data_IF_895958384640
#
_entry.id   IF_895958384640
#
_cell.length_a   1.000
_cell.length_b   1.000
_cell.length_c   1.000
_cell.angle_alpha   90.00
_cell.angle_beta   90.00
_cell.angle_gamma   90.00
#
_symmetry.space_group_name_H-M   'P 1'
#
loop_
_entity.id
_entity.type
_entity.pdbx_description
1 polymer ?
#
# COMPACT_ATOMS: atom_id res chain seq x y z
N UNK A 1 -18.76 -26.13 -29.13
CA UNK A 1 -19.17 -24.50 -29.58
C UNK A 1 -19.79 -24.32 -27.64
N UNK A 2 -20.08 -25.21 -27.09
CA UNK A 2 -20.24 -24.83 -25.44
C UNK A 2 -19.29 -24.12 -24.62
N UNK A 3 -18.14 -24.80 -25.05
CA UNK A 3 -16.89 -24.54 -24.36
C UNK A 3 -16.41 -23.03 -24.99
N UNK A 4 -16.27 -22.72 -26.32
CA UNK A 4 -15.88 -21.56 -26.86
C UNK A 4 -16.36 -20.13 -26.02
N UNK A 5 -17.88 -20.66 -25.95
CA UNK A 5 -18.92 -19.31 -25.38
C UNK A 5 -18.60 -19.77 -23.70
N UNK A 6 -18.19 -20.16 -23.38
CA UNK A 6 -17.64 -20.25 -21.27
C UNK A 6 -16.14 -19.11 -20.79
N UNK A 7 -15.42 -19.46 -22.59
CA UNK A 7 -13.81 -18.85 -22.43
C UNK A 7 -14.21 -17.42 -22.64
N UNK A 8 -15.07 -16.86 -23.90
CA UNK A 8 -15.59 -16.15 -24.45
C UNK A 8 -16.24 -14.90 -23.06
N UNK A 9 -17.17 -15.66 -22.72
CA UNK A 9 -17.83 -14.81 -21.17
C UNK A 9 -17.43 -14.81 -19.99
N UNK A 10 -16.19 -15.73 -19.84
CA UNK A 10 -14.84 -15.05 -18.33
C UNK A 10 -14.35 -13.80 -19.52
N UNK A 11 -13.66 -14.29 -20.23
CA UNK A 11 -12.87 -12.84 -20.80
C UNK A 11 -13.44 -11.49 -20.75
N UNK A 12 -14.47 -11.63 -21.54
CA UNK A 12 -15.37 -10.52 -20.83
C UNK A 12 -15.64 -10.07 -19.79
N UNK A 13 -15.87 -10.90 -19.10
CA UNK A 13 -16.62 -10.72 -17.26
C UNK A 13 -14.73 -10.55 -16.65
N UNK A 14 -13.55 -10.65 -17.26
CA UNK A 14 -12.33 -10.39 -16.88
C UNK A 14 -12.01 -9.06 -16.75
N UNK A 15 -12.56 -8.82 -18.53
CA UNK A 15 -12.21 -7.03 -18.81
C UNK A 15 -12.97 -6.66 -18.39
N UNK A 16 -14.45 -6.62 -18.11
CA UNK A 16 -15.17 -5.99 -17.22
C UNK A 16 -15.17 -5.67 -16.22
N UNK A 17 -13.94 -6.65 -15.05
CA UNK A 17 -13.61 -6.13 -13.82
C UNK A 17 -12.63 -5.59 -13.76
N UNK A 18 -11.68 -5.64 -14.60
CA UNK A 18 -10.42 -5.06 -15.04
C UNK A 18 -10.24 -3.64 -15.46
N UNK A 19 -12.16 -3.32 -15.49
CA UNK A 19 -12.37 -1.79 -16.07
C UNK A 19 -12.65 -0.87 -15.43
N UNK A 20 -13.83 -1.81 -14.35
CA UNK A 20 -14.40 -1.03 -12.82
C UNK A 20 -12.95 -1.23 -11.93
N UNK A 21 -12.06 -2.06 -11.75
CA UNK A 21 -10.99 -1.90 -10.91
C UNK A 21 -9.95 -0.55 -11.23
N UNK A 22 -10.02 -0.17 -12.60
CA UNK A 22 -8.98 0.87 -13.17
C UNK A 22 -9.50 2.80 -13.08
N UNK A 23 -11.31 1.97 -13.47
CA UNK A 23 -12.21 3.24 -13.00
C UNK A 23 -12.08 3.43 -10.97
N UNK A 24 -12.48 2.67 -10.40
CA UNK A 24 -12.17 2.67 -9.25
C UNK A 24 -10.78 3.30 -8.46
N UNK A 25 -10.01 3.34 -9.15
CA UNK A 25 -8.26 3.64 -8.84
C UNK A 25 -8.43 5.10 -9.03
N UNK A 26 -8.75 5.27 -10.40
CA UNK A 26 -8.94 6.83 -10.75
C UNK A 26 -9.65 7.50 -10.04
N UNK A 27 -10.76 7.10 -9.30
CA UNK A 27 -11.73 7.97 -8.55
C UNK A 27 -10.81 8.05 -7.17
N UNK A 28 -10.04 7.03 -7.08
CA UNK A 28 -9.71 7.29 -5.47
C UNK A 28 -8.48 8.18 -5.43
N UNK A 29 -7.50 8.06 -6.74
CA UNK A 29 -6.72 9.41 -6.84
C UNK A 29 -7.25 10.47 -6.71
N UNK A 30 -8.04 10.96 -7.44
CA UNK A 30 -9.14 12.02 -7.74
C UNK A 30 -9.65 12.48 -6.28
N UNK A 31 -9.82 11.63 -5.20
CA UNK A 31 -9.92 11.83 -4.21
C UNK A 31 -9.04 12.49 -3.33
N UNK A 32 -8.13 12.10 -3.34
CA UNK A 32 -6.72 12.50 -3.26
C UNK A 32 -6.70 13.75 -3.33
N UNK A 33 -6.14 14.00 -4.84
CA UNK A 33 -5.82 15.38 -4.99
C UNK A 33 -7.04 16.60 -4.84
N UNK A 34 -8.28 16.27 -4.80
CA UNK A 34 -9.22 17.13 -4.12
C UNK A 34 -9.54 17.44 -2.82
N UNK A 35 -8.67 16.35 -2.40
CA UNK A 35 -8.61 16.49 -0.61
C UNK A 35 -9.82 16.50 -0.10
N UNK A 36 -10.79 15.55 -0.59
CA UNK A 36 -12.14 15.45 -0.19
C UNK A 36 -12.12 13.88 0.63
N UNK A 37 -10.79 13.13 1.06
CA UNK A 37 -10.11 12.04 1.74
C UNK A 37 -11.63 12.22 3.39
N UNK A 38 -11.99 13.15 3.68
CA UNK A 38 -12.23 13.20 4.82
C UNK A 38 -13.65 13.56 4.81
N UNK A 39 -14.29 13.82 3.58
CA UNK A 39 -15.69 13.53 3.27
C UNK A 39 -16.20 12.57 3.17
N UNK A 40 -17.26 12.60 3.73
CA UNK A 40 -18.48 11.15 3.44
C UNK A 40 -18.86 11.17 2.24
N UNK A 41 -18.87 9.27 1.98
CA UNK A 41 -18.93 8.79 0.50
C UNK A 41 -20.10 9.15 -0.33
N UNK A 42 -21.16 10.04 0.48
CA UNK A 42 -22.07 10.13 -0.13
C UNK A 42 -21.86 11.48 -0.71
N UNK A 43 -21.11 12.60 -0.04
CA UNK A 43 -20.80 13.70 0.17
C UNK A 43 -20.19 13.93 -1.67
N UNK A 44 -19.27 12.75 -2.13
CA UNK A 44 -18.69 12.77 -2.91
C UNK A 44 -19.50 12.65 -4.68
N UNK A 45 -20.59 12.14 -4.49
CA UNK A 45 -21.69 11.98 -5.03
C UNK A 45 -22.98 12.41 -5.07
N UNK A 46 -22.97 13.73 -4.82
CA UNK A 46 -24.28 14.99 -4.12
C UNK A 46 -24.14 15.92 -5.28
N UNK A 47 -25.12 16.14 -5.73
CA UNK A 47 -25.71 16.79 -6.89
C UNK A 47 -24.76 18.53 -7.36
N UNK A 48 -24.57 18.78 -5.86
CA UNK A 48 -24.92 20.14 -5.56
C UNK A 48 -23.02 20.48 -5.29
N UNK A 49 -22.67 19.58 -4.57
CA UNK A 49 -21.35 20.25 -3.18
C UNK A 49 -20.11 19.26 -4.29
N UNK A 50 -20.57 18.27 -5.34
CA UNK A 50 -19.06 17.71 -5.76
C UNK A 50 -19.37 17.55 -7.42
N UNK A 51 -17.86 17.22 -7.16
CA UNK A 51 -17.32 17.37 -8.71
C UNK A 51 -17.88 15.92 -9.62
N UNK A 52 -18.30 16.36 -11.07
CA UNK A 52 -19.12 15.82 -11.49
C UNK A 52 -17.96 14.30 -12.00
N UNK A 53 -17.10 14.48 -12.20
CA UNK A 53 -16.21 13.12 -12.43
C UNK A 53 -16.62 11.97 -11.47
N UNK A 54 -17.06 11.87 -10.50
CA UNK A 54 -17.52 10.99 -9.44
C UNK A 54 -19.02 10.21 -9.50
N UNK A 55 -19.61 10.85 -10.29
CA UNK A 55 -20.96 10.17 -11.10
C UNK A 55 -20.77 10.14 -12.61
N UNK A 56 -20.03 11.46 -13.63
CA UNK A 56 -19.67 10.31 -15.03
C UNK A 56 -19.03 9.03 -14.62
N UNK A 57 -17.94 8.60 -13.95
CA UNK A 57 -17.40 7.49 -14.00
C UNK A 57 -17.97 5.88 -13.27
N UNK A 58 -18.27 6.48 -12.29
CA UNK A 58 -19.38 4.67 -11.69
C UNK A 58 -20.64 5.67 -10.30
N UNK A 59 -21.69 5.01 -10.55
CA UNK A 59 -22.32 5.00 -9.36
C UNK A 59 -22.06 4.59 -7.79
N UNK A 60 -22.12 5.53 -6.95
CA UNK A 60 -22.15 5.67 -5.72
C UNK A 60 -22.14 4.13 -4.58
N UNK A 61 -23.29 3.44 -5.52
CA UNK A 61 -23.25 2.01 -4.65
C UNK A 61 -22.40 0.95 -5.60
N UNK A 62 -22.00 0.90 -6.66
CA UNK A 62 -20.93 0.50 -7.23
C UNK A 62 -19.23 0.63 -6.60
N UNK A 63 -19.21 2.06 -6.53
CA UNK A 63 -17.70 2.12 -5.52
C UNK A 63 -17.90 1.97 -4.08
N UNK A 64 -19.45 1.97 -3.23
CA UNK A 64 -19.23 1.24 -2.33
C UNK A 64 -19.07 -0.47 -2.29
N UNK A 65 -19.38 -0.81 -3.21
CA UNK A 65 -19.38 -2.25 -3.70
C UNK A 65 -18.40 -2.63 -3.81
N UNK A 66 -17.54 -2.47 -5.10
CA UNK A 66 -16.21 -2.70 -5.08
C UNK A 66 -14.95 -2.37 -3.84
N UNK A 67 -15.40 -1.35 -3.09
CA UNK A 67 -14.61 -1.27 -1.98
C UNK A 67 -14.41 -1.64 -0.87
N UNK A 68 -15.89 -2.73 -0.84
CA UNK A 68 -15.81 -3.94 0.18
C UNK A 68 -15.16 -5.08 0.01
N UNK A 69 -15.53 -5.65 -1.93
CA UNK A 69 -15.02 -6.39 -2.29
C UNK A 69 -13.49 -6.70 -2.21
N UNK A 70 -12.50 -5.67 -2.43
CA UNK A 70 -10.82 -5.71 -1.82
C UNK A 70 -10.56 -6.13 -0.58
N UNK A 71 -9.87 -7.49 -0.97
CA UNK A 71 -9.59 -8.43 0.15
C UNK A 71 -7.97 -8.53 -0.44
N UNK A 72 -6.73 -8.82 0.38
CA UNK A 72 -5.59 -9.20 0.12
C UNK A 72 -5.02 -10.55 0.55
N UNK A 73 -5.93 -11.27 1.26
CA UNK A 73 -6.20 -12.65 1.82
C UNK A 73 -6.82 -13.52 1.63
N UNK A 74 -6.19 -14.59 1.02
CA UNK A 74 -6.59 -16.10 1.18
C UNK A 74 -6.26 -16.57 2.40
N UNK A 75 -7.72 -17.66 2.66
CA UNK A 75 -8.15 -18.18 4.38
C UNK A 75 -6.82 -19.19 4.67
N UNK A 76 -6.13 -19.66 3.75
CA UNK A 76 -5.30 -20.98 4.06
C UNK A 76 -4.26 -20.96 4.51
N UNK A 77 -3.58 -20.97 5.90
CA UNK A 77 -2.24 -20.92 6.40
C UNK A 77 -1.98 -20.08 7.54
N UNK A 78 -2.42 -20.17 8.67
CA UNK A 78 -1.31 -19.15 9.91
C UNK A 78 -0.93 -19.69 10.73
N UNK A 79 -0.01 -20.20 11.67
CA UNK A 79 0.34 -20.45 12.76
C UNK A 79 1.40 -18.97 13.54
N UNK A 80 1.40 -19.06 14.65
CA UNK A 80 2.50 -18.03 15.43
C UNK A 80 3.86 -18.06 16.07
N UNK A 81 4.24 -17.14 15.82
CA UNK A 81 5.45 -16.59 16.39
C UNK A 81 6.77 -16.92 17.09
N UNK A 82 7.61 -16.85 16.96
CA UNK A 82 8.90 -16.01 17.16
C UNK A 82 10.18 -15.76 16.01
N UNK A 83 10.68 -15.12 16.76
CA UNK A 83 12.19 -14.93 16.01
C UNK A 83 13.23 -15.42 15.21
N UNK A 84 12.87 -14.87 13.69
CA UNK A 84 13.46 -16.18 12.96
C UNK A 84 13.95 -15.57 12.42
N UNK A 85 15.47 -16.13 12.12
CA UNK A 85 16.72 -16.05 11.31
C UNK A 85 16.71 -17.01 10.38
N UNK A 86 16.64 -16.05 8.90
CA UNK A 86 16.72 -17.06 8.01
C UNK A 86 17.78 -16.28 7.24
N UNK A 87 18.69 -17.49 6.56
CA UNK A 87 19.90 -17.51 5.71
C UNK A 87 19.49 -18.37 4.49
N UNK A 88 20.18 -17.30 3.08
CA UNK A 88 20.00 -17.65 2.16
C UNK A 88 20.57 -17.09 1.02
N UNK A 89 22.27 -18.08 1.08
CA UNK A 89 23.06 -17.76 0.29
C UNK A 89 23.84 -16.29 0.97
N UNK A 90 24.47 -14.93 0.26
CA UNK A 90 25.16 -13.87 1.14
C UNK A 90 23.79 -12.99 2.17
N UNK A 91 22.59 -13.48 1.95
CA UNK A 91 21.71 -12.51 2.19
C UNK A 91 21.01 -13.34 3.91
N UNK A 92 20.87 -12.28 4.73
CA UNK A 92 20.21 -12.55 6.24
C UNK A 92 19.18 -11.79 6.32
N UNK A 93 18.13 -12.58 7.26
CA UNK A 93 16.61 -12.37 7.39
C UNK A 93 16.89 -11.99 8.78
N UNK A 94 16.19 -11.20 9.35
CA UNK A 94 16.40 -10.77 10.85
C UNK A 94 15.28 -10.69 11.12
N UNK A 95 14.46 -10.91 12.02
CA UNK A 95 13.09 -10.40 12.84
C UNK A 95 13.65 -10.26 14.63
N UNK A 96 13.76 -9.12 15.03
CA UNK A 96 13.78 -8.70 15.80
C UNK A 96 12.81 -7.71 16.86
N UNK A 97 12.34 -8.56 18.32
CA UNK A 97 11.76 -7.41 19.49
C UNK A 97 12.48 -6.34 20.03
N UNK A 98 12.59 -5.20 19.52
CA UNK A 98 13.36 -4.36 20.28
C UNK A 98 12.99 -3.80 21.86
N UNK A 99 11.57 -3.64 22.33
CA UNK A 99 11.08 -3.61 22.90
C UNK A 99 9.76 -4.57 23.47
N UNK A 100 9.77 -5.27 24.76
CA UNK A 100 8.45 -5.71 25.27
C UNK A 100 7.51 -4.58 24.88
N UNK A 101 6.08 -5.50 24.57
CA UNK A 101 4.73 -4.62 23.96
C UNK A 101 5.14 -4.11 22.23
N UNK A 102 5.95 -3.95 21.81
CA UNK A 102 6.18 -3.28 20.64
C UNK A 102 6.53 -4.50 19.18
N UNK A 103 5.82 -4.07 18.30
CA UNK A 103 6.25 -4.62 17.16
C UNK A 103 7.41 -5.08 16.49
N UNK A 104 8.15 -6.39 15.96
CA UNK A 104 9.38 -6.79 15.65
C UNK A 104 9.51 -6.07 14.25
N UNK A 105 10.96 -5.73 14.32
CA UNK A 105 11.62 -5.15 13.06
C UNK A 105 12.03 -5.88 12.58
N UNK A 106 11.86 -6.05 10.96
CA UNK A 106 12.56 -6.97 10.42
C UNK A 106 13.30 -6.01 9.17
N UNK A 107 14.85 -6.56 9.43
CA UNK A 107 15.59 -6.57 8.53
C UNK A 107 16.05 -7.59 7.84
N UNK A 108 16.71 -7.06 6.34
CA UNK A 108 17.03 -8.00 5.67
C UNK A 108 18.18 -7.18 4.56
N UNK A 109 19.40 -7.69 4.80
CA UNK A 109 21.23 -7.08 4.86
C UNK A 109 21.77 -8.35 3.81
N UNK A 110 22.39 -7.63 3.06
CA UNK A 110 23.16 -8.23 1.91
C UNK A 110 25.06 -8.16 2.28
N UNK A 111 25.07 -6.94 2.17
CA UNK A 111 26.50 -6.14 2.09
C UNK A 111 27.17 -5.85 3.05
N UNK A 112 26.93 -5.70 4.55
CA UNK A 112 27.78 -5.22 5.76
C UNK A 112 28.46 -6.89 6.19
N UNK A 113 29.78 -7.22 5.94
CA UNK A 113 30.72 -7.98 6.08
C UNK A 113 31.19 -7.94 7.66
N UNK A 114 31.62 -6.66 8.24
CA UNK A 114 32.15 -6.33 9.42
C UNK A 114 31.71 -5.27 10.08
N UNK A 115 31.81 -5.45 10.99
CA UNK A 115 31.35 -5.07 12.73
C UNK A 115 32.22 -3.55 12.65
N UNK A 116 32.30 -2.85 11.73
CA UNK A 116 32.39 -1.36 11.90
C UNK A 116 31.69 -0.31 12.50
N UNK A 117 32.32 0.41 13.49
CA UNK A 117 31.37 1.55 14.34
C UNK A 117 31.90 2.81 13.57
N UNK A 118 31.06 3.77 13.19
CA UNK A 118 31.56 5.28 12.91
C UNK A 118 31.56 6.20 14.05
N UNK A 119 32.73 7.23 13.83
CA UNK A 119 32.61 7.92 15.63
C UNK A 119 33.23 7.72 16.72
N UNK A 120 34.77 7.43 17.07
CA UNK A 120 35.53 6.86 17.83
C UNK A 120 34.83 6.83 19.30
N UNK A 121 34.09 8.30 19.62
CA UNK A 121 32.98 7.70 21.10
C UNK A 121 32.05 7.14 21.21
N UNK A 122 30.91 7.82 19.66
CA UNK A 122 29.89 7.24 19.75
C UNK A 122 29.55 5.85 19.13
N UNK A 123 29.47 4.31 19.74
CA UNK A 123 29.49 3.06 19.25
C UNK A 123 28.41 2.95 17.78
N UNK A 124 28.00 4.00 17.17
CA UNK A 124 27.00 3.69 16.18
C UNK A 124 27.66 3.09 14.97
N UNK A 125 27.02 1.93 14.92
CA UNK A 125 27.46 0.68 13.74
C UNK A 125 27.59 1.63 12.26
N UNK A 126 28.47 1.18 11.77
CA UNK A 126 28.33 1.61 10.31
C UNK A 126 27.03 1.49 9.31
N UNK A 127 26.53 0.17 9.39
CA UNK A 127 25.28 -0.24 8.90
C UNK A 127 24.32 0.76 9.88
N UNK A 128 24.22 1.21 11.00
CA UNK A 128 22.91 2.22 11.18
C UNK A 128 23.33 3.08 10.60
N UNK A 129 24.42 3.81 10.43
CA UNK A 129 24.78 4.90 9.82
C UNK A 129 24.17 5.26 8.48
N UNK A 130 24.52 4.45 7.59
CA UNK A 130 24.44 4.15 6.29
C UNK A 130 22.75 4.09 5.97
N UNK A 131 22.55 3.06 6.76
CA UNK A 131 20.79 2.73 6.90
C UNK A 131 20.14 4.47 7.19
N UNK A 132 20.70 4.93 7.94
CA UNK A 132 20.00 5.99 7.82
C UNK A 132 20.21 7.30 6.91
N UNK A 133 21.39 7.46 6.81
CA UNK A 133 21.84 8.12 5.23
C UNK A 133 20.33 7.95 4.03
N UNK A 134 20.39 6.90 4.13
CA UNK A 134 19.25 6.47 2.71
C UNK A 134 17.97 6.20 3.67
N UNK A 135 17.24 6.31 4.75
CA UNK A 135 16.37 6.87 5.58
C UNK A 135 15.69 8.41 5.17
N UNK A 136 16.46 9.26 4.61
CA UNK A 136 15.54 10.54 4.02
C UNK A 136 15.08 10.50 2.98
N UNK A 137 14.95 9.35 2.03
CA UNK A 137 14.16 8.86 1.26
C UNK A 137 12.62 8.40 1.61
N UNK A 138 13.03 7.92 2.56
CA UNK A 138 11.57 7.31 3.45
C UNK A 138 10.64 8.49 3.54
N UNK A 139 11.30 9.40 4.57
CA UNK A 139 11.02 10.67 5.03
C UNK A 139 10.33 11.86 4.37
N UNK A 140 11.32 11.62 3.25
CA UNK A 140 10.80 12.68 2.12
C UNK A 140 9.05 12.07 1.15
N UNK A 141 9.29 10.52 1.03
CA UNK A 141 7.85 10.23 0.63
C UNK A 141 7.06 10.39 1.63
N UNK A 142 7.04 10.00 2.50
CA UNK A 142 6.33 10.55 3.53
C UNK A 142 5.39 11.69 3.41
N UNK A 143 6.19 12.85 4.14
CA UNK A 143 5.92 14.28 3.39
C UNK A 143 5.36 14.73 2.21
N UNK A 144 5.82 13.56 1.19
CA UNK A 144 5.00 14.09 -0.21
C UNK A 144 3.07 13.23 -0.09
N UNK A 145 3.31 11.91 0.60
CA UNK A 145 1.88 11.59 0.62
C UNK A 145 1.05 12.21 1.57
N UNK A 146 1.70 12.82 2.64
CA UNK A 146 0.92 13.41 3.37
C UNK A 146 0.23 14.94 2.56
N UNK A 147 0.73 15.41 1.37
CA UNK A 147 0.15 16.37 0.46
C UNK A 147 -1.30 16.54 -0.40
N UNK A 148 -1.21 14.87 -0.76
CA UNK A 148 -1.94 14.05 -1.75
C UNK A 148 -2.02 12.38 -1.16
N UNK A 149 -2.76 12.22 -0.44
CA UNK A 149 -3.17 10.70 0.35
C UNK A 149 -4.29 10.19 -0.49
N UNK A 150 -4.92 9.08 -0.92
CA UNK A 150 -5.97 8.90 -1.29
C UNK A 150 -6.86 8.20 0.44
N UNK A 151 -5.89 8.14 0.91
CA UNK A 151 -6.63 7.44 2.40
C UNK A 151 -7.71 8.22 2.85
N UNK A 152 -8.80 6.84 3.26
CA UNK A 152 -9.97 7.76 3.66
C UNK A 152 -10.39 6.67 5.09
N UNK A 153 -11.00 7.28 5.95
CA UNK A 153 -11.37 6.61 7.20
C UNK A 153 -12.22 4.88 6.60
N UNK A 154 -11.72 4.19 7.02
CA UNK A 154 -12.40 2.81 7.29
C UNK A 154 -11.81 1.92 8.93
N UNK A 155 -12.22 1.13 8.78
CA UNK A 155 -12.01 0.18 10.04
C UNK A 155 -11.25 -0.92 9.60
N UNK A 156 -11.30 -1.45 8.51
CA UNK A 156 -10.30 -2.27 7.12
C UNK A 156 -9.16 -2.60 7.35
N UNK A 157 -8.26 -2.74 8.01
CA UNK A 157 -6.41 -3.29 7.87
C UNK A 157 -6.13 -2.89 6.52
N UNK A 158 -6.72 -4.46 5.60
CA UNK A 158 -6.85 -4.61 4.32
C UNK A 158 -6.71 -3.22 3.29
N UNK A 159 -7.50 -2.11 3.83
CA UNK A 159 -7.80 -1.25 3.27
C UNK A 159 -7.07 -0.04 3.17
N UNK A 160 -6.46 0.01 4.34
CA UNK A 160 -5.36 0.83 5.13
C UNK A 160 -4.06 0.34 4.06
N UNK A 161 -3.66 -0.69 4.00
CA UNK A 161 -2.63 -1.28 3.10
C UNK A 161 -2.74 -0.81 1.48
N UNK A 162 -4.43 -1.48 1.18
CA UNK A 162 -4.36 -0.64 -0.23
C UNK A 162 -4.21 0.75 -0.40
N UNK A 163 -4.77 1.69 -0.04
CA UNK A 163 -4.55 2.94 0.18
C UNK A 163 -2.89 3.22 -0.09
N UNK A 164 -2.06 2.83 1.20
CA UNK A 164 -0.65 3.38 0.55
C UNK A 164 -0.12 2.51 0.11
N UNK A 165 -0.39 1.53 -0.57
CA UNK A 165 0.08 1.00 -2.43
C UNK A 165 -0.42 1.96 -2.88
N UNK A 166 -1.48 2.16 -3.41
CA UNK A 166 -1.82 3.65 -4.23
C UNK A 166 -0.91 4.60 -4.07
N UNK A 167 -0.78 5.30 -3.05
CA UNK A 167 -0.13 6.61 -2.84
C UNK A 167 1.16 6.23 -2.68
N UNK A 168 1.91 5.45 -2.74
CA UNK A 168 3.56 4.71 -3.52
C UNK A 168 3.54 4.93 -4.75
N UNK A 169 2.86 4.24 -5.39
CA UNK A 169 2.30 3.45 -7.04
C UNK A 169 2.49 5.05 -7.66
N UNK A 170 1.39 5.96 -7.15
CA UNK A 170 0.91 7.18 -8.01
C UNK A 170 2.40 8.27 -7.64
N UNK A 171 3.14 8.06 -6.71
CA UNK A 171 4.52 8.91 -6.11
C UNK A 171 5.44 7.91 -7.42
N UNK A 172 5.68 7.12 -7.62
CA UNK A 172 6.39 6.05 -8.64
C UNK A 172 5.94 6.47 -9.86
N UNK A 173 5.28 7.12 -9.57
CA UNK A 173 4.32 7.29 -11.38
C UNK A 173 4.76 8.15 -11.53
N UNK A 174 4.66 9.57 -10.67
CA UNK A 174 4.93 10.21 -11.13
C UNK A 174 6.87 10.90 -11.53
N UNK A 175 7.58 10.00 -10.79
CA UNK A 175 9.02 9.99 -10.57
C UNK A 175 9.88 9.78 -11.79
N UNK A 176 8.97 8.64 -12.51
CA UNK A 176 9.65 7.71 -13.73
C UNK A 176 8.81 8.85 -14.99
#
# INVERSE_FOLDING_TARGET
MREILLTENDEINDDIADSKNSDLAGLLIQSGVNRNNHELLSELWDISQSHPIYRATMFLQCFKHLLQFIRFYDRQHRDKSDCLFYFSGPYMLLSYQAKENKIPIILLLSLHKVSETFGGENKLPCAVHDYNQTKCRVVATDQCIGSCTVRRINRRWPMTVFYNLIDIAAINALTI
#
